data_IF_743908374561
#
_entry.id   IF_743908374561
#
_cell.length_a   1.000
_cell.length_b   1.000
_cell.length_c   1.000
_cell.angle_alpha   90.00
_cell.angle_beta   90.00
_cell.angle_gamma   90.00
#
_symmetry.space_group_name_H-M   'P 1'
#
loop_
_entity.id
_entity.type
_entity.pdbx_description
1 polymer ?
#
# COMPACT_ATOMS: atom_id res chain seq x y z
N UNK A 1 -19.33 27.74 -3.98
CA UNK A 1 -19.28 26.73 -3.36
C UNK A 1 -18.61 26.23 -4.67
N UNK A 2 -18.51 26.36 -5.61
CA UNK A 2 -17.23 25.94 -6.80
C UNK A 2 -16.22 26.53 -6.20
N UNK A 3 -15.70 27.37 -5.84
CA UNK A 3 -14.63 27.70 -4.96
C UNK A 3 -13.62 26.62 -4.42
N UNK A 4 -14.62 25.72 -3.25
CA UNK A 4 -13.97 24.92 -2.56
C UNK A 4 -14.02 24.22 -3.39
N UNK A 5 -14.53 23.40 -4.18
CA UNK A 5 -14.05 22.68 -5.26
C UNK A 5 -12.51 22.64 -6.00
N UNK A 6 -12.51 23.98 -6.64
CA UNK A 6 -11.50 24.12 -7.22
C UNK A 6 -10.19 24.03 -6.50
N UNK A 7 -10.08 24.55 -5.60
CA UNK A 7 -8.94 24.93 -4.04
C UNK A 7 -8.76 23.06 -3.98
N UNK A 8 -9.62 22.60 -3.86
CA UNK A 8 -9.47 21.08 -2.88
C UNK A 8 -9.19 20.24 -3.81
N UNK A 9 -9.40 20.49 -5.79
CA UNK A 9 -8.59 19.41 -6.23
C UNK A 9 -7.67 19.62 -6.63
N UNK A 10 -6.77 20.74 -6.84
CA UNK A 10 -4.73 21.03 -6.57
C UNK A 10 -4.40 20.77 -5.66
N UNK A 11 -4.96 20.76 -4.41
CA UNK A 11 -4.78 20.00 -2.99
C UNK A 11 -4.17 18.55 -3.23
N UNK A 12 -5.13 17.73 -3.95
CA UNK A 12 -5.30 16.48 -4.05
C UNK A 12 -4.32 16.01 -5.26
N UNK A 13 -4.38 16.69 -6.45
CA UNK A 13 -3.62 16.11 -7.35
C UNK A 13 -2.18 16.11 -6.99
N UNK A 14 -1.70 17.27 -6.37
CA UNK A 14 -0.20 17.51 -5.97
C UNK A 14 0.39 16.42 -5.18
N UNK A 15 -0.86 15.83 -3.77
CA UNK A 15 0.01 14.90 -3.37
C UNK A 15 0.48 14.16 -4.19
N UNK A 16 -0.17 13.02 -4.72
CA UNK A 16 0.48 11.76 -5.18
C UNK A 16 1.81 12.20 -6.15
N UNK A 17 1.37 13.13 -6.67
CA UNK A 17 3.12 13.71 -7.81
C UNK A 17 3.91 14.03 -6.94
N UNK A 18 3.53 14.34 -5.86
CA UNK A 18 4.76 15.21 -4.66
C UNK A 18 5.50 13.63 -4.22
N UNK A 19 4.70 12.95 -3.79
CA UNK A 19 4.78 11.63 -3.21
C UNK A 19 5.86 10.94 -4.46
N UNK A 20 5.13 10.66 -5.57
CA UNK A 20 6.35 10.03 -6.63
C UNK A 20 7.50 10.80 -6.42
N UNK A 21 7.67 12.13 -6.76
CA UNK A 21 8.96 12.96 -6.56
C UNK A 21 9.96 12.77 -5.72
N UNK A 22 9.23 12.84 -4.25
CA UNK A 22 10.10 12.38 -3.11
C UNK A 22 10.43 11.36 -3.15
N UNK A 23 9.72 10.13 -4.08
CA UNK A 23 10.28 9.05 -3.55
C UNK A 23 11.53 9.03 -4.82
N UNK A 24 11.30 9.53 -6.07
CA UNK A 24 12.14 9.42 -7.06
C UNK A 24 13.75 9.98 -6.73
N UNK A 25 13.37 11.17 -5.68
CA UNK A 25 14.55 11.75 -5.02
C UNK A 25 15.11 11.08 -4.17
N UNK A 26 14.38 10.91 -2.97
CA UNK A 26 14.90 9.50 -1.93
C UNK A 26 15.92 8.59 -2.34
N UNK A 27 15.22 7.98 -3.66
CA UNK A 27 16.03 6.70 -4.09
C UNK A 27 17.28 7.55 -5.04
N UNK A 28 17.31 8.24 -5.95
CA UNK A 28 18.52 8.99 -6.22
C UNK A 28 19.51 9.47 -5.05
N UNK A 29 19.10 9.83 -4.18
CA UNK A 29 20.42 10.00 -2.40
C UNK A 29 20.36 9.16 -1.98
N UNK A 30 19.73 7.78 -2.16
CA UNK A 30 20.43 6.38 -1.69
C UNK A 30 19.55 6.62 -0.18
N UNK A 31 18.53 7.15 0.18
CA UNK A 31 17.78 6.98 1.36
C UNK A 31 16.68 6.30 1.55
N UNK A 32 16.42 5.83 -0.15
CA UNK A 32 15.35 4.48 0.01
C UNK A 32 16.70 3.87 -0.64
N UNK A 33 16.73 2.39 -0.37
CA UNK A 33 17.52 1.52 -0.89
C UNK A 33 16.36 0.38 -1.15
N UNK A 34 15.14 0.72 -2.27
CA UNK A 34 14.84 -0.04 -2.53
C UNK A 34 14.46 -0.33 -3.92
N UNK A 35 14.88 -1.58 -4.62
CA UNK A 35 14.96 -1.67 -5.45
C UNK A 35 14.14 -2.45 -6.55
N UNK A 36 12.47 -2.29 -5.56
CA UNK A 36 11.40 -3.21 -6.24
C UNK A 36 10.80 -1.78 -6.93
N UNK A 37 9.90 -2.45 -8.18
CA UNK A 37 8.94 -1.58 -9.18
C UNK A 37 7.68 -1.40 -8.51
N UNK A 38 7.23 -0.71 -8.62
CA UNK A 38 5.78 0.29 -7.98
C UNK A 38 4.88 -0.46 -8.92
N UNK A 39 3.76 -1.39 -8.84
CA UNK A 39 2.61 -1.39 -9.76
C UNK A 39 1.58 -0.13 -9.85
N UNK A 40 1.39 -0.27 -10.79
CA UNK A 40 -0.23 0.23 -11.35
C UNK A 40 -1.50 -0.43 -10.71
N UNK A 41 -2.42 0.69 -11.21
CA UNK A 41 -3.90 -0.46 -10.74
C UNK A 41 -4.03 -1.76 -11.62
N UNK A 42 -3.83 -2.16 -12.32
CA UNK A 42 -4.10 -2.76 -13.41
C UNK A 42 -3.20 -4.35 -12.64
N UNK A 43 -1.86 -3.90 -12.74
CA UNK A 43 -0.97 -4.37 -12.13
C UNK A 43 -1.36 -5.50 -10.63
N UNK A 44 -1.40 -4.59 -9.78
CA UNK A 44 -2.64 -4.65 -8.35
C UNK A 44 -3.63 -5.61 -9.07
N UNK A 45 -4.32 -5.17 -9.36
CA UNK A 45 -5.86 -6.06 -9.33
C UNK A 45 -5.40 -7.43 -9.85
N UNK A 46 -4.16 -7.54 -11.16
CA UNK A 46 -3.89 -8.69 -11.59
C UNK A 46 -3.22 -9.78 -10.44
N UNK A 47 -2.53 -8.62 -9.92
CA UNK A 47 -1.72 -9.48 -8.42
C UNK A 47 -2.75 -9.96 -7.74
N UNK A 48 -3.76 -8.99 -7.27
CA UNK A 48 -5.06 -9.85 -6.56
C UNK A 48 -5.42 -10.83 -6.93
N UNK A 49 -5.94 -10.63 -7.90
CA UNK A 49 -6.36 -11.80 -8.66
C UNK A 49 -5.72 -13.51 -8.94
N UNK A 50 -4.54 -13.53 -8.87
CA UNK A 50 -3.41 -14.39 -8.89
C UNK A 50 -3.18 -14.95 -7.35
N UNK A 51 -3.42 -13.68 -6.38
CA UNK A 51 -3.57 -14.49 -4.97
C UNK A 51 -5.15 -14.90 -4.66
N UNK A 52 -6.03 -14.61 -5.26
CA UNK A 52 -7.37 -15.09 -4.72
C UNK A 52 -7.80 -16.49 -5.62
N UNK A 53 -7.32 -16.36 -6.87
CA UNK A 53 -6.92 -17.83 -7.70
C UNK A 53 -6.51 -19.15 -6.69
N UNK A 54 -5.56 -18.70 -6.03
CA UNK A 54 -4.37 -19.78 -5.39
C UNK A 54 -5.11 -20.16 -4.23
N UNK A 55 -6.32 -19.04 -3.53
CA UNK A 55 -6.67 -19.17 -2.48
C UNK A 55 -8.03 -20.62 -2.52
N UNK A 56 -7.93 -21.28 -1.10
CA UNK A 56 -8.89 -22.45 -1.15
C UNK A 56 -10.19 -21.84 -0.72
N UNK A 57 -10.41 -20.37 0.00
CA UNK A 57 -11.34 -19.82 0.35
C UNK A 57 -12.25 -18.92 -0.60
N UNK A 58 -11.70 -18.74 -2.31
CA UNK A 58 -11.82 -18.33 -3.05
C UNK A 58 -12.50 -19.32 -4.50
N UNK A 59 -12.75 -20.52 -4.30
CA UNK A 59 -13.09 -21.56 -5.35
C UNK A 59 -14.06 -21.05 -5.74
N UNK A 60 -15.41 -20.44 -5.24
CA UNK A 60 -16.10 -20.24 -6.15
C UNK A 60 -16.33 -18.62 -6.46
N UNK A 61 -15.70 -18.20 -6.69
CA UNK A 61 -16.08 -16.52 -6.74
C UNK A 61 -16.57 -16.24 -7.97
N UNK A 62 -17.82 -15.84 -8.46
CA UNK A 62 -18.93 -15.31 -9.40
C UNK A 62 -17.72 -13.99 -9.87
N UNK A 63 -17.07 -12.79 -8.94
CA UNK A 63 -16.54 -11.91 -9.96
C UNK A 63 -15.10 -11.67 -8.91
N UNK A 64 -14.44 -12.76 -9.71
CA UNK A 64 -12.84 -12.69 -8.86
C UNK A 64 -12.43 -11.10 -9.07
N UNK A 65 -12.51 -10.63 -9.97
CA UNK A 65 -11.95 -9.38 -10.68
C UNK A 65 -12.52 -7.96 -9.89
N UNK A 66 -13.71 -7.83 -9.36
CA UNK A 66 -14.33 -7.44 -8.89
C UNK A 66 -13.39 -7.76 -7.02
N UNK A 67 -13.45 -8.46 -6.35
CA UNK A 67 -13.19 -9.11 -5.37
C UNK A 67 -11.72 -8.74 -5.40
N UNK A 68 -10.87 -9.09 -6.76
CA UNK A 68 -9.75 -8.31 -6.49
C UNK A 68 -9.66 -6.70 -5.99
N UNK A 69 -10.37 -5.96 -7.11
CA UNK A 69 -10.23 -4.58 -6.98
C UNK A 69 -10.82 -4.03 -5.03
N UNK A 70 -11.52 -4.84 -4.70
CA UNK A 70 -12.11 -4.56 -3.44
C UNK A 70 -10.90 -4.60 -2.15
N UNK A 71 -10.00 -5.73 -2.96
CA UNK A 71 -9.05 -5.96 -1.83
C UNK A 71 -7.75 -5.46 -1.79
N UNK A 72 -7.68 -5.23 -3.26
CA UNK A 72 -6.91 -4.19 -3.38
C UNK A 72 -7.34 -2.60 -2.43
N UNK A 73 -8.28 -2.08 -2.60
CA UNK A 73 -8.51 -0.96 -2.02
C UNK A 73 -8.92 -0.84 -0.53
N UNK A 74 -9.18 -2.15 0.52
CA UNK A 74 -8.83 -2.36 1.19
C UNK A 74 -7.59 -2.63 1.83
N UNK A 75 -7.09 -3.12 1.24
CA UNK A 75 -5.60 -2.85 1.70
C UNK A 75 -5.15 -2.19 1.97
N UNK A 76 -5.09 -0.86 0.60
CA UNK A 76 -4.94 0.29 0.68
C UNK A 76 -5.08 1.52 1.78
N UNK A 77 -6.84 1.10 2.50
CA UNK A 77 -7.02 1.83 3.87
C UNK A 77 -6.64 1.41 4.64
N UNK A 78 -6.21 0.27 5.27
CA UNK A 78 -5.56 -0.76 5.92
C UNK A 78 -4.53 0.08 6.21
N UNK A 79 -3.41 0.00 5.47
CA UNK A 79 -2.47 0.36 5.40
C UNK A 79 -2.57 2.03 5.74
N UNK A 80 -2.82 2.90 5.12
CA UNK A 80 -2.81 4.36 5.37
C UNK A 80 -3.87 5.18 6.63
N UNK A 81 -4.31 3.71 7.34
CA UNK A 81 -5.14 4.02 8.26
C UNK A 81 -4.46 3.30 9.40
N UNK A 82 -3.09 2.48 9.30
CA UNK A 82 -2.16 2.39 9.98
C UNK A 82 -3.05 0.87 10.87
N UNK A 83 -3.84 0.25 10.48
CA UNK A 83 -5.03 -0.86 10.80
C UNK A 83 -3.66 -2.05 11.48
N UNK A 84 -4.37 -2.46 12.49
CA UNK A 84 -3.18 -3.72 12.96
C UNK A 84 -4.48 -4.80 12.55
N UNK A 85 -3.98 -5.18 11.49
CA UNK A 85 -4.75 -6.77 11.35
C UNK A 85 -4.72 -7.90 12.20
N UNK A 86 -3.80 -7.92 13.17
CA UNK A 86 -3.42 -8.79 13.69
C UNK A 86 -4.10 -8.67 15.51
N UNK A 87 -4.42 -7.46 15.49
CA UNK A 87 -5.18 -7.24 16.85
C UNK A 87 -6.88 -8.23 17.32
N UNK A 88 -6.28 -8.26 18.50
CA UNK A 88 -7.28 -9.31 19.15
C UNK A 88 -9.03 -8.87 18.93
N UNK A 89 -8.67 -7.68 18.72
CA UNK A 89 -9.82 -6.91 19.18
C UNK A 89 -10.95 -7.79 17.60
N UNK A 90 -10.16 -8.25 16.26
CA UNK A 90 -11.02 -8.59 15.20
C UNK A 90 -11.81 -10.21 15.03
N UNK A 91 -11.40 -10.88 15.92
CA UNK A 91 -11.85 -11.84 16.33
C UNK A 91 -13.52 -12.02 17.63
N UNK A 92 -14.06 -11.91 16.12
CA UNK A 92 -15.86 -12.15 16.14
C UNK A 92 -16.77 -12.31 15.79
N UNK A 93 -17.94 -11.31 15.57
CA UNK A 93 -18.84 -12.11 14.40
C UNK A 93 -18.88 -12.07 13.04
N UNK A 94 -17.38 -11.23 12.60
CA UNK A 94 -16.79 -10.83 11.93
C UNK A 94 -15.63 -11.67 11.02
N UNK A 95 -15.07 -12.59 12.58
CA UNK A 95 -14.00 -13.21 12.26
C UNK A 95 -13.65 -13.74 11.11
N UNK A 96 -14.38 -14.43 10.63
CA UNK A 96 -14.05 -15.05 8.96
C UNK A 96 -13.78 -14.60 8.24
N UNK A 97 -14.60 -13.26 7.85
CA UNK A 97 -13.71 -12.73 6.81
C UNK A 97 -13.24 -12.07 6.89
N UNK A 98 -12.68 -11.18 8.23
CA UNK A 98 -11.44 -10.49 8.60
C UNK A 98 -10.31 -11.87 8.45
N UNK A 99 -10.55 -12.77 9.05
CA UNK A 99 -9.42 -13.63 8.65
C UNK A 99 -9.21 -13.97 7.26
N UNK A 100 -9.71 -13.96 6.76
CA UNK A 100 -10.01 -14.46 5.26
C UNK A 100 -9.07 -13.73 4.44
N UNK A 101 -9.44 -11.96 4.66
CA UNK A 101 -8.49 -11.16 4.13
C UNK A 101 -7.41 -11.05 4.91
N UNK A 102 -6.89 -11.49 6.19
CA UNK A 102 -5.56 -11.38 6.68
C UNK A 102 -4.73 -12.35 6.46
N UNK A 103 -4.96 -13.48 5.69
CA UNK A 103 -4.23 -14.58 4.75
C UNK A 103 -3.82 -13.78 3.44
N UNK A 104 -5.10 -13.58 2.97
CA UNK A 104 -4.80 -13.49 1.38
C UNK A 104 -4.22 -12.22 1.19
N UNK A 105 -3.87 -10.85 2.20
CA UNK A 105 -3.09 -9.93 2.61
C UNK A 105 -1.88 -10.42 2.49
N UNK A 106 -1.25 -11.71 3.81
CA UNK A 106 -0.19 -12.04 4.07
C UNK A 106 0.62 -12.58 2.63
N UNK A 107 -0.61 -13.93 1.93
CA UNK A 107 -0.22 -14.32 0.45
C UNK A 107 0.27 -12.63 -1.05
N UNK A 108 -0.48 -12.14 -0.69
CA UNK A 108 -0.31 -10.71 -1.54
C UNK A 108 0.93 -10.22 -1.11
N UNK A 109 1.60 -10.08 0.02
CA UNK A 109 2.90 -9.47 0.07
C UNK A 109 3.77 -10.11 0.26
N UNK A 110 3.84 -11.65 -0.07
CA UNK A 110 4.66 -12.40 0.11
C UNK A 110 5.05 -12.46 -1.78
N UNK A 111 3.80 -12.52 -2.76
CA UNK A 111 3.53 -12.60 -3.72
C UNK A 111 4.91 -11.00 -4.57
N UNK A 112 3.95 -9.65 -3.42
CA UNK A 112 4.70 -8.84 -4.36
C UNK A 112 5.81 -9.00 -4.00
N UNK A 113 6.97 -9.72 -3.20
CA UNK A 113 7.86 -9.51 -2.63
C UNK A 113 8.89 -10.23 -3.55
N UNK A 114 8.73 -12.12 -4.25
CA UNK A 114 8.79 -12.73 -4.91
C UNK A 114 8.97 -12.02 -5.90
N UNK A 115 7.88 -11.41 -6.71
CA UNK A 115 7.94 -10.76 -7.88
C UNK A 115 8.79 -9.24 -8.13
N UNK A 116 8.96 -8.92 -6.77
CA UNK A 116 9.55 -7.35 -6.86
C UNK A 116 9.17 -6.77 -7.01
N UNK A 117 7.96 -6.38 -6.26
CA UNK A 117 6.97 -5.28 -6.44
C UNK A 117 6.79 -4.57 -4.97
N UNK A 118 6.52 -3.38 -5.19
CA UNK A 118 6.34 -2.45 -4.08
C UNK A 118 4.86 -1.72 -4.16
N UNK A 119 3.91 -2.47 -3.32
CA UNK A 119 2.46 -1.61 -3.09
C UNK A 119 2.69 -0.24 -3.15
N UNK A 120 2.15 0.56 -3.87
CA UNK A 120 2.16 1.90 -3.75
C UNK A 120 1.98 2.39 -2.64
N UNK A 121 0.78 2.24 -1.55
CA UNK A 121 0.65 2.25 -0.05
C UNK A 121 1.44 2.48 0.91
N UNK A 122 2.73 1.38 0.25
CA UNK A 122 3.51 1.18 1.50
C UNK A 122 4.92 2.15 1.36
N UNK A 123 4.67 3.44 0.17
CA UNK A 123 5.57 4.10 0.48
C UNK A 123 5.42 5.20 0.92
N UNK A 124 4.65 5.74 1.66
CA UNK A 124 4.68 6.84 2.51
C UNK A 124 5.28 6.66 4.25
N UNK A 125 5.02 5.20 4.48
CA UNK A 125 5.82 4.73 5.80
C UNK A 125 7.41 4.47 5.51
N UNK A 126 7.91 4.16 4.12
CA UNK A 126 9.01 3.85 4.30
C UNK A 126 9.97 5.54 3.55
N UNK A 127 9.18 6.42 3.39
CA UNK A 127 9.81 7.85 2.90
C UNK A 127 10.01 8.47 4.21
N UNK A 128 8.62 8.08 5.56
CA UNK A 128 9.03 8.42 6.70
C UNK A 128 10.14 8.11 7.26
N UNK A 129 10.44 6.77 7.54
CA UNK A 129 11.59 6.28 7.85
C UNK A 129 12.41 7.14 7.49
N UNK A 130 12.77 7.26 5.86
CA UNK A 130 13.91 7.70 5.36
C UNK A 130 14.32 8.88 5.69
N UNK A 131 12.89 9.75 5.67
CA UNK A 131 12.90 11.22 5.74
C UNK A 131 13.71 11.30 7.59
N UNK A 132 13.35 10.54 8.36
CA UNK A 132 13.80 10.18 9.29
C UNK A 132 15.43 10.32 9.96
N UNK A 133 15.59 9.25 9.32
CA UNK A 133 17.37 9.19 9.37
C UNK A 133 17.48 10.21 8.49
N UNK A 134 17.60 10.19 7.30
CA UNK A 134 18.65 11.40 6.92
C UNK A 134 18.40 12.60 7.58
N UNK A 135 16.96 13.09 8.20
CA UNK A 135 17.46 14.82 8.96
C UNK A 135 18.01 14.12 10.63
N UNK A 136 18.11 13.00 10.49
CA UNK A 136 19.33 12.71 12.36
C UNK A 136 20.34 12.98 11.65
N UNK A 137 21.14 12.53 10.59
CA UNK A 137 21.90 12.73 9.84
C UNK A 137 22.50 14.01 9.68
N UNK A 138 21.30 14.66 8.77
CA UNK A 138 21.49 16.22 9.21
C UNK A 138 22.45 17.22 10.44
N UNK A 139 21.39 17.15 10.95
CA UNK A 139 21.38 17.36 12.63
C UNK A 139 22.89 16.92 13.10
N UNK A 140 23.35 16.01 13.07
CA UNK A 140 24.73 15.42 13.58
C UNK A 140 25.64 15.95 12.25
N UNK A 141 25.80 16.39 10.76
CA UNK A 141 26.56 17.13 10.16
C UNK A 141 26.70 18.88 10.60
N UNK A 142 25.58 19.70 11.01
CA UNK A 142 25.07 20.61 11.06
C UNK A 142 25.81 20.99 12.36
N UNK A 143 26.17 20.16 13.20
CA UNK A 143 26.61 20.32 14.65
C UNK A 143 28.21 19.79 14.48
#
# INVERSE_FOLDING_TARGET
QQGDRQWASPVILPWSAWLDRLWEQAALEGAVDDERAVPNQLQLTNLWEEVLAKSSHAGNLLRPQALAMQMRDTRRLAVEWSVDLNHPAWRGEQGDNHEAFRLWNTAFESLCRDQGWLPPEDRPGLLTRAVHEAGFKAEKTID
#
